data_IF_562498896572
#
_entry.id   IF_562498896572
#
_cell.length_a   1.000
_cell.length_b   1.000
_cell.length_c   1.000
_cell.angle_alpha   90.00
_cell.angle_beta   90.00
_cell.angle_gamma   90.00
#
_symmetry.space_group_name_H-M   'P 1'
#
loop_
_entity.id
_entity.type
_entity.pdbx_description
1 polymer ?
#
# COMPACT_ATOMS: atom_id res chain seq x y z
N UNK A 1 3.88 -16.87 6.63
CA UNK A 1 4.82 -17.01 5.16
C UNK A 1 3.42 -17.16 4.38
N UNK A 2 3.41 -16.34 3.29
CA UNK A 2 2.70 -16.58 2.65
C UNK A 2 2.89 -16.30 0.72
N UNK A 3 4.31 -16.57 0.52
CA UNK A 3 4.70 -17.00 -0.70
C UNK A 3 6.05 -17.83 -0.31
N UNK A 4 5.65 -19.40 -0.61
CA UNK A 4 6.56 -20.26 -0.38
C UNK A 4 7.56 -19.82 -1.31
N UNK A 5 8.76 -19.34 -1.56
CA UNK A 5 9.40 -19.33 -3.08
C UNK A 5 10.78 -20.32 -2.45
N UNK A 6 11.07 -21.75 -2.99
CA UNK A 6 12.18 -22.05 -2.80
C UNK A 6 13.53 -21.58 -2.74
N UNK A 7 14.27 -22.11 -1.64
CA UNK A 7 15.84 -21.33 -0.97
C UNK A 7 16.46 -20.49 -2.23
N UNK A 8 16.46 -21.35 -3.21
CA UNK A 8 17.25 -20.74 -4.70
C UNK A 8 16.55 -19.91 -5.46
N UNK A 9 14.92 -20.28 -5.72
CA UNK A 9 14.51 -19.15 -5.84
C UNK A 9 14.52 -17.66 -5.15
N UNK A 10 14.50 -17.62 -3.62
CA UNK A 10 14.69 -16.41 -2.86
C UNK A 10 16.11 -15.60 -3.08
N UNK A 11 17.49 -16.59 -3.33
CA UNK A 11 18.58 -16.64 -3.45
C UNK A 11 19.07 -15.52 -4.93
N UNK A 12 17.92 -16.18 -6.11
CA UNK A 12 18.10 -15.70 -7.23
C UNK A 12 17.07 -14.03 -7.13
N UNK A 13 16.26 -13.96 -6.54
CA UNK A 13 15.81 -12.73 -6.37
C UNK A 13 16.32 -11.71 -5.60
N UNK A 14 17.08 -12.56 -4.52
CA UNK A 14 17.56 -11.41 -3.69
C UNK A 14 18.84 -11.01 -4.67
N UNK A 15 19.44 -12.05 -5.41
CA UNK A 15 21.11 -11.36 -6.08
C UNK A 15 20.09 -10.27 -7.61
N UNK A 16 19.40 -10.30 -7.50
CA UNK A 16 18.56 -9.53 -8.84
C UNK A 16 18.28 -7.97 -7.83
N UNK A 17 18.25 -7.96 -6.75
CA UNK A 17 18.33 -7.09 -6.20
C UNK A 17 19.53 -5.97 -6.52
N UNK A 18 20.93 -6.34 -6.35
CA UNK A 18 21.87 -5.89 -6.65
C UNK A 18 22.30 -6.00 -7.86
N UNK A 19 21.95 -6.52 -8.47
CA UNK A 19 22.11 -6.47 -10.54
C UNK A 19 21.27 -6.27 -11.46
N UNK A 20 21.44 -5.67 -12.32
CA UNK A 20 20.63 -5.41 -13.85
C UNK A 20 20.78 -6.62 -14.84
N UNK A 21 21.95 -7.13 -14.40
CA UNK A 21 22.26 -8.25 -15.53
C UNK A 21 22.04 -9.66 -15.08
N UNK A 22 21.68 -10.46 -15.75
CA UNK A 22 22.04 -11.74 -15.89
C UNK A 22 23.13 -12.64 -15.40
N UNK A 23 24.02 -12.42 -15.97
CA UNK A 23 25.43 -12.70 -15.83
C UNK A 23 26.25 -12.51 -14.54
N UNK A 24 26.00 -11.17 -13.80
CA UNK A 24 25.98 -10.89 -12.55
C UNK A 24 25.28 -11.58 -11.42
N UNK A 25 24.11 -11.77 -11.78
CA UNK A 25 23.00 -12.20 -10.94
C UNK A 25 23.73 -13.87 -11.13
N UNK A 26 23.67 -14.26 -11.69
CA UNK A 26 24.51 -15.67 -11.86
C UNK A 26 25.52 -15.36 -10.99
N UNK A 27 26.73 -15.03 -10.99
CA UNK A 27 27.58 -15.03 -10.72
C UNK A 27 27.59 -15.21 -8.82
N UNK A 28 26.80 -14.31 -8.58
CA UNK A 28 26.44 -14.26 -6.83
C UNK A 28 25.73 -15.41 -6.43
N UNK A 29 25.25 -16.67 -7.38
CA UNK A 29 24.77 -17.43 -7.13
C UNK A 29 25.67 -18.84 -7.02
N UNK A 30 24.94 -19.85 -6.25
CA UNK A 30 25.78 -21.12 -6.52
C UNK A 30 25.49 -22.33 -7.26
N UNK A 31 24.60 -21.09 -8.34
CA UNK A 31 23.74 -22.29 -9.05
C UNK A 31 24.47 -22.31 -10.63
N UNK A 32 24.71 -23.52 -10.90
CA UNK A 32 25.41 -23.80 -12.53
C UNK A 32 24.23 -22.75 -13.48
N UNK A 33 25.13 -21.46 -14.90
CA UNK A 33 24.11 -20.77 -15.37
C UNK A 33 22.57 -21.38 -15.79
N UNK A 34 22.79 -22.51 -16.22
CA UNK A 34 21.27 -23.06 -17.02
C UNK A 34 20.19 -23.23 -16.02
N UNK A 35 21.08 -23.14 -14.96
CA UNK A 35 19.96 -23.54 -13.99
C UNK A 35 19.50 -21.58 -13.36
N UNK A 36 20.37 -21.27 -13.27
CA UNK A 36 20.40 -19.82 -12.99
C UNK A 36 19.33 -18.98 -13.74
N UNK A 37 19.27 -19.47 -15.16
CA UNK A 37 18.27 -19.14 -16.14
C UNK A 37 17.21 -19.16 -16.23
N UNK A 38 16.77 -20.65 -15.83
CA UNK A 38 15.97 -21.06 -15.79
C UNK A 38 14.87 -20.74 -14.22
N UNK A 39 15.41 -20.45 -13.22
CA UNK A 39 14.93 -19.86 -12.23
C UNK A 39 14.46 -17.94 -12.92
N UNK A 40 15.33 -17.55 -13.30
CA UNK A 40 14.97 -15.90 -13.81
C UNK A 40 13.55 -16.18 -15.03
N UNK A 41 14.11 -17.28 -15.35
CA UNK A 41 12.12 -17.28 -16.43
C UNK A 41 11.35 -17.57 -15.75
N UNK A 42 11.57 -18.51 -14.65
CA UNK A 42 10.45 -19.02 -13.61
C UNK A 42 9.79 -17.42 -12.68
N UNK A 43 11.15 -16.91 -12.11
CA UNK A 43 10.37 -15.65 -11.64
C UNK A 43 9.98 -14.68 -12.47
N UNK A 44 10.26 -14.53 -14.02
CA UNK A 44 9.73 -13.64 -14.22
C UNK A 44 8.29 -13.87 -15.41
N UNK A 45 8.15 -15.56 -15.07
CA UNK A 45 6.60 -15.79 -15.52
C UNK A 45 5.94 -15.62 -14.15
N UNK A 46 6.14 -15.47 -13.25
CA UNK A 46 5.40 -14.99 -11.70
C UNK A 46 5.51 -13.90 -11.97
N UNK A 47 6.00 -12.50 -12.58
CA UNK A 47 5.61 -11.16 -12.27
C UNK A 47 6.74 -11.12 -11.53
N UNK A 48 7.65 -11.83 -10.47
CA UNK A 48 8.28 -11.60 -9.62
C UNK A 48 9.58 -10.84 -10.64
N UNK A 49 9.84 -10.73 -11.52
CA UNK A 49 11.10 -10.03 -12.01
C UNK A 49 10.97 -9.52 -13.36
N UNK A 50 11.04 -8.30 -14.36
CA UNK A 50 10.61 -8.30 -15.35
C UNK A 50 12.28 -8.48 -16.41
N UNK A 51 12.56 -9.22 -16.93
CA UNK A 51 13.35 -9.40 -18.04
C UNK A 51 13.36 -8.97 -19.59
N UNK A 52 14.23 -8.02 -19.72
CA UNK A 52 13.96 -7.69 -21.30
C UNK A 52 15.59 -7.37 -21.80
N UNK A 53 16.06 -7.96 -22.57
CA UNK A 53 17.39 -7.77 -23.53
C UNK A 53 18.43 -7.88 -22.49
N UNK A 54 18.70 -9.01 -21.81
CA UNK A 54 19.91 -9.09 -20.86
C UNK A 54 19.78 -8.70 -19.36
N UNK A 55 18.49 -7.35 -19.33
CA UNK A 55 18.27 -7.25 -18.35
C UNK A 55 17.32 -7.46 -17.58
N UNK A 56 17.33 -7.46 -16.11
CA UNK A 56 16.98 -7.73 -14.82
C UNK A 56 16.40 -6.29 -13.92
N UNK A 57 15.18 -6.52 -13.24
CA UNK A 57 14.22 -5.65 -12.82
C UNK A 57 13.32 -6.53 -12.14
N UNK A 58 14.09 -6.33 -10.52
CA UNK A 58 12.87 -7.23 -9.67
C UNK A 58 11.37 -6.16 -9.52
N UNK A 59 10.61 -6.63 -9.99
CA UNK A 59 9.43 -5.92 -10.07
C UNK A 59 8.84 -5.89 -8.45
N UNK A 60 7.49 -4.84 -8.21
CA UNK A 60 7.08 -4.92 -7.04
C UNK A 60 6.65 -6.23 -6.14
N UNK A 61 6.23 -6.94 -6.80
CA UNK A 61 5.59 -8.43 -6.27
C UNK A 61 6.98 -8.86 -6.14
N UNK A 62 8.18 -8.77 -6.60
CA UNK A 62 9.61 -9.41 -5.92
C UNK A 62 9.96 -8.70 -4.82
N UNK A 63 9.52 -7.43 -4.88
CA UNK A 63 9.60 -6.72 -3.29
C UNK A 63 9.25 -7.07 -2.15
N UNK A 64 7.57 -7.31 -2.60
CA UNK A 64 6.31 -7.81 -1.23
C UNK A 64 7.27 -9.06 -1.43
N UNK A 65 7.69 -10.25 -2.00
CA UNK A 65 8.07 -11.37 -1.44
C UNK A 65 9.23 -11.56 -0.20
N UNK A 66 10.33 -11.07 -0.93
CA UNK A 66 11.57 -10.49 -0.48
C UNK A 66 11.19 -9.59 0.88
N UNK A 67 10.54 -9.14 0.89
CA UNK A 67 10.30 -8.09 2.56
C UNK A 67 9.62 -9.08 3.20
N UNK A 68 8.50 -10.12 2.63
CA UNK A 68 7.70 -10.73 3.82
C UNK A 68 8.82 -11.94 4.02
N UNK A 69 10.29 -11.99 3.36
CA UNK A 69 11.08 -12.96 4.09
C UNK A 69 12.12 -11.91 4.72
N UNK A 70 12.40 -10.54 5.45
CA UNK A 70 12.82 -9.86 6.22
C UNK A 70 13.98 -9.34 5.23
N UNK A 71 13.70 -9.44 4.36
CA UNK A 71 14.98 -8.80 3.41
C UNK A 71 14.87 -7.36 3.36
N UNK A 72 16.17 -6.57 4.21
CA UNK A 72 15.74 -5.38 4.76
C UNK A 72 15.93 -4.21 3.33
N UNK A 73 16.76 -4.64 2.11
CA UNK A 73 16.80 -3.66 0.80
C UNK A 73 15.32 -3.61 0.23
N UNK A 74 14.73 -4.81 0.56
CA UNK A 74 13.19 -5.20 -0.28
C UNK A 74 12.54 -3.99 1.24
N UNK A 75 12.54 -4.09 1.89
CA UNK A 75 11.42 -3.40 2.99
C UNK A 75 12.03 -1.71 2.78
N UNK A 76 12.77 -1.35 2.82
CA UNK A 76 13.81 0.18 2.55
C UNK A 76 13.19 0.55 1.43
N UNK A 77 12.88 -0.27 0.07
CA UNK A 77 12.61 0.04 -1.25
C UNK A 77 10.98 0.24 -1.24
N UNK A 78 10.18 -0.24 -0.22
CA UNK A 78 8.78 -0.33 -0.56
C UNK A 78 8.34 0.79 0.53
N UNK A 79 9.43 0.99 1.70
CA UNK A 79 8.68 1.58 2.62
C UNK A 79 9.09 3.11 2.19
N UNK A 80 10.32 3.62 0.97
CA UNK A 80 10.51 4.60 0.72
C UNK A 80 9.58 5.29 -0.83
N UNK A 81 9.42 3.91 -2.06
CA UNK A 81 7.87 3.74 -2.41
C UNK A 81 7.16 4.62 -2.15
N UNK A 82 6.50 4.14 -0.43
CA UNK A 82 4.84 4.46 0.26
C UNK A 82 4.97 5.69 0.83
N UNK A 83 6.37 5.94 1.09
CA UNK A 83 6.54 6.83 2.02
C UNK A 83 5.92 7.01 3.11
N UNK A 84 6.44 5.74 3.98
CA UNK A 84 6.52 5.22 4.91
C UNK A 84 7.67 5.04 6.07
N UNK A 85 7.99 4.31 6.76
CA UNK A 85 8.85 4.22 7.96
C UNK A 85 8.95 2.15 7.04
N UNK A 86 9.60 1.52 7.53
CA UNK A 86 10.08 0.27 7.06
C UNK A 86 8.99 -0.70 7.84
N UNK A 87 9.34 0.10 9.44
CA UNK A 87 7.86 -1.11 10.39
C UNK A 87 6.93 -1.19 9.94
N UNK A 88 6.49 -0.35 9.09
CA UNK A 88 5.01 0.06 9.13
C UNK A 88 5.21 -0.98 8.42
N UNK A 89 5.72 -1.18 6.50
CA UNK A 89 5.72 -2.81 5.75
C UNK A 89 5.73 -3.60 5.73
N UNK A 90 6.53 -3.79 7.50
CA UNK A 90 6.65 -5.26 8.23
C UNK A 90 5.36 -5.87 8.63
N UNK A 91 5.03 -4.64 9.73
CA UNK A 91 3.90 -5.49 10.33
C UNK A 91 2.62 -5.30 9.17
N UNK A 92 2.49 -4.82 7.98
CA UNK A 92 1.53 -4.72 7.12
C UNK A 92 1.28 -5.64 6.41
N UNK A 93 2.82 -6.44 5.85
CA UNK A 93 2.56 -7.85 5.28
C UNK A 93 2.35 -9.14 5.87
N UNK A 94 2.85 -8.38 7.36
CA UNK A 94 2.60 -9.92 8.45
C UNK A 94 0.82 -10.01 8.78
N UNK A 95 0.30 -8.50 8.81
CA UNK A 95 -1.30 -8.71 8.93
C UNK A 95 -1.57 -9.54 7.57
N UNK A 96 -1.66 -9.09 6.31
CA UNK A 96 -1.57 -9.30 5.21
C UNK A 96 -1.73 -10.89 5.17
N UNK A 97 -0.25 -11.50 5.43
CA UNK A 97 -0.48 -12.67 5.81
C UNK A 97 -1.18 -13.87 6.14
N UNK A 98 -1.49 -12.95 7.84
CA UNK A 98 -2.38 -13.54 8.33
C UNK A 98 -3.97 -14.12 7.89
N UNK A 99 -4.22 -13.25 6.39
CA UNK A 99 -5.52 -13.57 5.90
C UNK A 99 -5.56 -14.53 4.52
N UNK A 100 -4.47 -14.07 3.96
CA UNK A 100 -4.04 -14.51 2.36
C UNK A 100 -2.76 -15.67 2.57
N UNK A 101 -3.53 -16.87 2.18
CA UNK A 101 -2.01 -18.15 2.68
C UNK A 101 -1.04 -17.82 1.39
N UNK A 102 -1.88 -17.62 -0.17
CA UNK A 102 -1.13 -16.76 -1.31
C UNK A 102 -1.08 -15.49 -1.44
N UNK A 103 0.11 -14.81 -1.13
CA UNK A 103 0.20 -13.60 -2.08
C UNK A 103 0.15 -13.34 -3.73
N UNK A 104 -1.14 -12.93 -4.12
CA UNK A 104 -1.38 -13.19 -5.50
C UNK A 104 -0.98 -11.22 -6.17
N UNK A 105 -0.60 -10.62 -5.03
CA UNK A 105 -0.67 -9.31 -5.42
C UNK A 105 0.39 -9.03 -6.23
N UNK A 106 0.82 -8.33 -7.35
CA UNK A 106 1.42 -7.56 -8.01
C UNK A 106 2.08 -6.18 -7.05
N UNK A 107 1.23 -5.35 -6.52
CA UNK A 107 1.21 -3.91 -5.67
C UNK A 107 1.02 -4.69 -4.89
N UNK A 108 1.08 -3.79 -3.62
CA UNK A 108 0.97 -3.14 -2.02
C UNK A 108 -0.65 -2.83 -2.50
N UNK A 109 -1.12 -1.60 -3.68
CA UNK A 109 -2.34 -1.36 -4.08
C UNK A 109 -3.71 -2.24 -4.64
N UNK A 110 -2.91 -3.75 -5.05
CA UNK A 110 -4.02 -4.46 -5.35
C UNK A 110 -4.77 -5.01 -3.44
N UNK A 111 -3.61 -4.89 -2.32
CA UNK A 111 -4.87 -5.46 -1.19
C UNK A 111 -5.51 -4.15 -0.73
N UNK A 112 -6.10 -3.50 -1.16
CA UNK A 112 -7.29 -2.44 -0.66
C UNK A 112 -8.38 -2.98 -1.19
N UNK A 113 -8.74 -4.29 -2.23
CA UNK A 113 -9.86 -5.20 -1.96
C UNK A 113 -10.13 -6.06 -0.97
N UNK A 114 -8.62 -6.47 -0.49
CA UNK A 114 -8.47 -7.42 0.69
C UNK A 114 -8.68 -6.83 1.84
N UNK A 115 -8.17 -5.13 2.29
CA UNK A 115 -8.52 -4.52 3.84
C UNK A 115 -9.84 -3.91 3.77
N UNK A 116 -10.59 -3.89 3.33
CA UNK A 116 -12.01 -3.30 3.60
C UNK A 116 -11.59 -2.33 4.87
N UNK A 117 -12.52 -0.91 5.04
CA UNK A 117 -12.59 -0.06 5.73
C UNK A 117 -12.52 -0.69 7.40
N UNK A 118 -13.09 -2.06 7.50
CA UNK A 118 -13.24 -2.77 8.87
C UNK A 118 -11.68 -2.98 9.56
N UNK A 119 -11.03 -3.24 8.49
CA UNK A 119 -9.37 -4.25 9.11
C UNK A 119 -8.59 -2.79 9.21
N UNK A 120 -9.18 -1.38 9.27
CA UNK A 120 -8.31 -0.24 9.64
C UNK A 120 -8.47 -0.49 11.58
N UNK A 121 -10.08 -1.14 12.29
CA UNK A 121 -9.69 -1.03 12.88
C UNK A 121 -9.00 -1.79 14.16
N UNK A 122 -8.42 -3.14 13.27
CA UNK A 122 -7.40 -4.23 13.90
C UNK A 122 -6.44 -3.09 13.60
N UNK A 123 -5.97 -2.66 12.76
CA UNK A 123 -4.80 -1.97 12.90
C UNK A 123 -4.50 -0.83 13.91
N UNK A 124 -5.79 -0.12 14.33
CA UNK A 124 -5.46 0.52 15.00
C UNK A 124 -4.33 0.68 16.57
N UNK A 125 -3.34 1.85 16.26
CA UNK A 125 -2.23 1.79 17.23
C UNK A 125 -1.15 1.07 16.67
N UNK A 126 -1.36 0.70 15.48
CA UNK A 126 -0.03 -0.12 14.82
C UNK A 126 0.84 0.67 13.98
N UNK A 127 2.03 0.60 13.84
CA UNK A 127 3.00 1.18 12.87
C UNK A 127 2.15 1.08 11.20
N UNK A 128 1.12 -0.02 10.55
CA UNK A 128 0.90 -0.17 9.84
C UNK A 128 -0.49 0.58 9.44
N UNK A 129 -0.89 0.71 10.38
CA UNK A 129 -2.74 1.85 10.33
C UNK A 129 -2.23 2.86 8.96
N UNK A 130 -1.27 3.58 9.17
CA UNK A 130 -0.85 4.73 8.36
C UNK A 130 -0.78 4.56 7.02
N UNK A 131 0.13 2.89 7.00
CA UNK A 131 0.07 2.62 5.06
C UNK A 131 -1.30 1.82 4.39
N UNK A 132 -2.22 1.30 5.49
CA UNK A 132 -3.40 0.84 4.94
C UNK A 132 -4.21 1.80 5.29
N UNK A 133 -4.75 3.07 5.99
CA UNK A 133 -5.48 4.09 5.38
C UNK A 133 -4.88 4.72 4.10
N UNK A 134 -3.30 5.31 3.98
CA UNK A 134 -3.08 5.32 2.88
C UNK A 134 -3.55 5.01 1.60
N UNK A 135 -3.48 3.38 1.36
CA UNK A 135 -3.64 2.66 0.15
C UNK A 135 -5.44 2.90 -0.22
N UNK A 136 -6.23 2.93 1.15
CA UNK A 136 -7.78 2.52 1.26
C UNK A 136 -7.62 4.28 0.79
N UNK A 137 -7.45 5.17 0.94
CA UNK A 137 -7.98 6.46 0.61
C UNK A 137 -8.02 6.65 -0.61
N UNK A 138 -6.51 5.90 -1.24
CA UNK A 138 -6.05 6.43 -2.44
C UNK A 138 -6.69 5.82 -3.58
N UNK A 139 -7.35 4.45 -3.20
CA UNK A 139 -7.24 3.66 -3.96
C UNK A 139 -8.93 2.49 -3.98
N UNK A 140 -9.54 3.37 -3.00
CA UNK A 140 -10.71 2.78 -2.57
C UNK A 140 -11.45 3.93 -2.74
N UNK A 141 -11.58 4.51 -3.86
CA UNK A 141 -13.04 5.53 -4.77
C UNK A 141 -14.32 5.25 -4.34
N UNK A 142 -15.07 4.18 -4.43
CA UNK A 142 -15.94 3.72 -3.80
C UNK A 142 -16.64 4.78 -2.34
N UNK A 143 -15.33 4.50 -1.41
CA UNK A 143 -15.79 5.27 -0.26
C UNK A 143 -15.26 6.76 0.19
N UNK A 144 -14.46 7.34 -0.64
CA UNK A 144 -13.92 8.48 -0.26
C UNK A 144 -14.61 9.25 -1.22
N UNK A 145 -15.11 10.56 -0.27
CA UNK A 145 -15.61 11.54 -0.63
C UNK A 145 -14.31 12.77 -0.69
N UNK A 146 -14.01 13.62 -1.52
CA UNK A 146 -12.98 14.83 -1.54
C UNK A 146 -14.08 16.08 -1.14
N UNK A 147 -13.50 16.72 -0.55
CA UNK A 147 -14.20 17.83 -0.40
C UNK A 147 -13.01 19.67 -0.02
N UNK A 148 -13.00 19.77 -1.01
CA UNK A 148 -11.90 21.37 -1.05
C UNK A 148 -10.54 20.82 -0.94
N UNK A 149 -10.22 19.44 -1.67
CA UNK A 149 -8.92 19.13 -1.44
C UNK A 149 -8.14 18.18 -0.64
N UNK A 150 -9.87 18.09 0.39
CA UNK A 150 -9.36 17.03 1.44
C UNK A 150 -10.20 15.83 1.32
N UNK A 151 -9.80 14.57 1.56
CA UNK A 151 -10.26 13.23 0.81
C UNK A 151 -10.56 12.93 2.35
N UNK A 152 -11.75 12.03 2.15
CA UNK A 152 -11.99 11.41 3.89
C UNK A 152 -13.13 9.82 3.02
N UNK A 153 -12.25 8.92 4.03
CA UNK A 153 -12.71 7.55 3.71
C UNK A 153 -14.26 7.67 4.46
N UNK A 154 -14.96 7.03 4.55
CA UNK A 154 -16.33 7.02 4.74
C UNK A 154 -16.71 5.51 5.36
N UNK A 155 -17.09 5.14 6.30
CA UNK A 155 -17.15 4.11 7.05
C UNK A 155 -19.08 3.61 7.79
N UNK A 156 -19.46 2.95 7.81
CA UNK A 156 -20.76 2.25 8.12
C UNK A 156 -20.95 3.34 9.34
N UNK A 157 -20.27 3.97 10.29
CA UNK A 157 -20.95 5.01 11.10
C UNK A 157 -20.14 6.33 10.77
N UNK A 158 -19.38 6.62 9.78
CA UNK A 158 -18.79 8.09 9.46
C UNK A 158 -17.43 7.70 8.73
N UNK A 159 -16.41 8.76 9.21
CA UNK A 159 -15.49 9.17 8.54
C UNK A 159 -14.56 8.41 9.75
N UNK A 160 -13.35 7.60 8.78
CA UNK A 160 -12.67 6.38 9.81
C UNK A 160 -11.00 7.05 8.98
N UNK A 161 -11.00 7.52 8.14
CA UNK A 161 -9.81 8.81 7.62
C UNK A 161 -9.89 9.85 6.61
N UNK A 162 -9.41 10.63 7.25
CA UNK A 162 -8.80 11.88 6.75
C UNK A 162 -7.53 12.45 6.19
N UNK A 163 -7.44 12.44 4.91
CA UNK A 163 -6.26 13.74 4.38
C UNK A 163 -6.92 15.09 4.26
N UNK A 164 -6.19 15.94 4.98
CA UNK A 164 -6.38 16.85 5.31
C UNK A 164 -5.60 17.93 4.85
N UNK A 165 -5.57 18.90 3.48
CA UNK A 165 -5.19 19.71 3.32
C UNK A 165 -4.92 20.82 3.69
N UNK A 166 -5.50 20.80 5.19
CA UNK A 166 -5.59 22.11 6.02
C UNK A 166 -4.19 22.29 7.42
N UNK A 167 -4.15 20.45 7.37
CA UNK A 167 -2.93 20.53 8.15
C UNK A 167 -1.77 21.31 8.98
N UNK A 168 -0.98 20.96 6.73
CA UNK A 168 -0.18 21.41 6.53
C UNK A 168 -0.24 22.02 5.24
N UNK A 169 0.79 22.54 4.66
CA UNK A 169 0.56 23.13 3.06
C UNK A 169 1.21 21.77 2.28
N UNK A 170 0.98 21.10 2.42
CA UNK A 170 1.55 19.79 1.87
C UNK A 170 0.30 18.30 1.96
N UNK A 171 -0.50 18.66 3.14
CA UNK A 171 -1.35 17.86 3.34
C UNK A 171 -1.17 16.54 4.68
N UNK A 172 -1.57 16.55 5.31
CA UNK A 172 -1.08 15.45 5.93
C UNK A 172 -2.25 14.27 6.25
N UNK A 173 -1.63 12.84 6.45
CA UNK A 173 -2.80 11.63 6.69
C UNK A 173 -2.68 11.72 7.57
N UNK A 174 -4.10 11.73 8.26
CA UNK A 174 -4.52 11.43 9.77
C UNK A 174 -5.31 10.73 9.74
N UNK A 175 -5.47 9.70 10.32
CA UNK A 175 -6.30 8.83 11.13
C UNK A 175 -7.41 9.35 12.23
N UNK A 176 -8.00 9.82 11.84
CA UNK A 176 -9.35 10.54 12.21
C UNK A 176 -10.02 10.40 13.74
N UNK A 177 -9.98 9.46 14.30
CA UNK A 177 -9.88 9.66 16.30
C UNK A 177 -8.83 10.40 16.58
N UNK A 178 -7.77 10.90 16.30
CA UNK A 178 -6.22 11.73 16.80
C UNK A 178 -6.51 13.01 15.45
N UNK A 179 -7.19 13.25 14.66
CA UNK A 179 -6.90 14.49 14.09
C UNK A 179 -7.12 15.74 15.89
N UNK A 180 -6.35 16.51 15.89
CA UNK A 180 -6.56 17.70 16.69
C UNK A 180 -7.28 19.03 15.91
N UNK A 181 -7.18 18.88 14.92
CA UNK A 181 -8.48 19.83 14.19
C UNK A 181 -9.85 19.16 13.72
N UNK A 182 -9.91 18.26 14.18
CA UNK A 182 -10.94 17.03 13.65
C UNK A 182 -12.35 17.66 13.72
N UNK A 183 -12.59 18.26 14.68
CA UNK A 183 -13.34 19.35 15.63
C UNK A 183 -14.19 20.48 14.82
N UNK A 184 -12.84 21.55 14.32
CA UNK A 184 -13.30 22.28 13.45
C UNK A 184 -13.45 22.07 12.65
N UNK A 185 -12.87 21.35 11.70
CA UNK A 185 -13.55 20.59 10.15
C UNK A 185 -14.69 20.11 10.41
N UNK A 186 -15.12 19.01 11.19
CA UNK A 186 -16.72 18.50 11.28
C UNK A 186 -17.56 20.00 11.53
N UNK A 187 -17.25 20.93 12.07
CA UNK A 187 -17.88 22.40 12.22
C UNK A 187 -18.26 23.03 10.91
N UNK A 188 -16.78 22.72 10.26
CA UNK A 188 -17.25 23.38 8.84
C UNK A 188 -17.90 22.83 7.95
N UNK A 189 -17.94 21.47 7.71
CA UNK A 189 -18.91 20.60 7.25
C UNK A 189 -19.89 20.86 7.51
N UNK A 190 -20.51 20.57 8.87
CA UNK A 190 -21.79 20.82 9.49
C UNK A 190 -22.64 21.88 8.99
N UNK A 191 -21.46 22.97 8.54
CA UNK A 191 -21.94 24.39 8.72
C UNK A 191 -22.26 24.79 6.93
N UNK A 192 -21.63 23.78 6.35
CA UNK A 192 -21.65 23.86 4.65
C UNK A 192 -22.81 23.15 4.56
N UNK A 193 -22.64 22.06 4.92
CA UNK A 193 -24.30 21.10 4.90
C UNK A 193 -25.65 22.06 5.50
N UNK A 194 -25.31 22.25 6.24
CA UNK A 194 -26.97 23.29 6.67
C UNK A 194 -26.92 24.23 5.67
N UNK A 195 -26.20 24.92 5.46
CA UNK A 195 -26.28 26.13 3.81
C UNK A 195 -26.70 26.00 3.03
N UNK A 196 -25.90 24.85 2.50
CA UNK A 196 -26.83 23.36 1.16
C UNK A 196 -28.37 23.29 1.73
N UNK A 197 -28.51 23.07 2.73
CA UNK A 197 -29.52 22.11 3.00
C UNK A 197 -31.34 23.28 2.89
N UNK A 198 -30.73 24.78 3.54
CA UNK A 198 -31.10 26.00 3.13
C UNK A 198 -31.11 26.74 2.25
N UNK A 199 -30.54 26.45 0.74
CA UNK A 199 -30.55 26.46 -0.08
C UNK A 199 -31.69 26.13 -0.68
N UNK A 200 -31.47 24.57 -1.09
CA UNK A 200 -32.48 23.71 -1.26
C UNK A 200 -33.87 23.85 -0.78
N UNK A 201 -34.07 24.45 0.91
CA UNK A 201 -35.33 24.64 1.37
C UNK A 201 -35.86 26.13 0.50
N UNK A 202 -34.98 26.39 0.47
CA UNK A 202 -35.13 28.20 -0.33
C UNK A 202 -35.90 28.08 -1.70
N UNK A 203 -35.19 26.90 -2.53
CA UNK A 203 -35.53 26.54 -3.74
C UNK A 203 -36.63 26.14 -4.00
N UNK A 204 -37.16 25.10 -3.15
CA UNK A 204 -38.43 24.23 -2.77
C UNK A 204 -39.91 25.10 -2.76
N UNK A 205 -39.46 26.69 -1.55
CA UNK A 205 -40.70 27.63 -1.31
C UNK A 205 -40.62 28.31 -2.63
N UNK A 206 -39.94 28.71 -3.85
CA UNK A 206 -40.13 29.40 -4.76
C UNK A 206 -40.72 28.47 -5.82
N UNK A 207 -40.82 27.12 -5.77
CA UNK A 207 -42.38 26.78 -6.88
C UNK A 207 -43.52 26.29 -6.47
#
# INVERSE_FOLDING_TARGET
MCKVLDERELEVLKASLDSQRFYHVYKKTPLPLASAWRLIRRLAKAGLIEYNRGHIKVAEAGLIVLANHGDPIALALLAHKYRVNTVAVKEFLEFLCQRIKDMPVKTLVDTVGLIGPGSLKELHGTPAEGLAAKLLLEFCKEFVVEVDGSKFLLGGKGIIVAYCKLCDREGRLELYPNCPLAKLFFRSLKTRFLKVNKTFSDADKKT
#
